data_IF_732003948406
#
_entry.id   IF_732003948406
#
_cell.length_a   1.000
_cell.length_b   1.000
_cell.length_c   1.000
_cell.angle_alpha   90.00
_cell.angle_beta   90.00
_cell.angle_gamma   90.00
#
_symmetry.space_group_name_H-M   'P 1'
#
loop_
_entity.id
_entity.type
_entity.pdbx_description
1 polymer ?
#
# COMPACT_ATOMS: atom_id res chain seq x y z
N UNK A 1 30.38 -9.35 21.92
CA UNK A 1 29.12 -8.19 22.20
C UNK A 1 29.54 -7.88 20.38
N UNK A 2 28.13 -8.08 20.13
CA UNK A 2 27.16 -8.22 20.50
C UNK A 2 26.21 -8.19 18.78
N UNK A 3 25.52 -9.52 19.02
CA UNK A 3 24.67 -9.35 17.68
C UNK A 3 23.59 -8.53 16.98
N UNK A 4 23.28 -7.83 16.38
CA UNK A 4 22.62 -6.68 15.50
C UNK A 4 21.64 -7.78 15.64
N UNK A 5 20.61 -7.03 16.35
CA UNK A 5 18.79 -7.59 16.27
C UNK A 5 18.75 -7.36 15.08
N UNK A 6 18.03 -8.24 14.09
CA UNK A 6 17.37 -8.08 13.06
C UNK A 6 16.03 -8.46 13.56
N UNK A 7 15.62 -7.11 13.62
CA UNK A 7 14.26 -6.69 14.30
C UNK A 7 13.23 -7.58 12.96
N UNK A 8 12.77 -8.60 13.23
CA UNK A 8 11.64 -9.44 12.55
C UNK A 8 10.65 -8.53 13.22
N UNK A 9 10.25 -7.31 12.46
CA UNK A 9 8.41 -6.53 13.25
C UNK A 9 8.24 -7.14 11.77
N UNK A 10 6.72 -7.57 11.72
CA UNK A 10 6.14 -7.52 10.36
C UNK A 10 5.45 -5.99 10.11
N UNK A 11 5.51 -5.22 11.41
CA UNK A 11 5.01 -3.89 11.52
C UNK A 11 6.07 -2.72 11.62
N UNK A 12 7.54 -3.11 11.42
CA UNK A 12 8.12 -1.87 11.18
C UNK A 12 8.41 -1.87 9.56
N UNK A 13 7.95 -0.59 8.86
CA UNK A 13 8.09 -0.74 7.51
C UNK A 13 9.40 0.77 7.22
N UNK A 14 10.11 -0.34 6.42
CA UNK A 14 11.85 0.52 6.13
C UNK A 14 10.57 1.74 5.18
N UNK A 15 10.96 3.08 5.84
CA UNK A 15 10.48 4.28 5.44
C UNK A 15 9.80 4.16 4.21
N UNK A 16 8.78 4.95 4.28
CA UNK A 16 7.76 5.70 3.60
C UNK A 16 7.91 5.31 2.17
N UNK A 17 7.90 4.45 1.43
CA UNK A 17 8.35 3.88 0.24
C UNK A 17 7.99 5.38 -0.43
N UNK A 18 8.73 6.40 -1.22
CA UNK A 18 8.00 7.55 -1.90
C UNK A 18 8.68 6.92 -3.68
N UNK A 19 7.80 7.26 -4.42
CA UNK A 19 7.70 6.91 -6.30
C UNK A 19 9.35 7.23 -6.33
N UNK A 20 9.67 6.64 -7.39
CA UNK A 20 11.61 6.89 -7.63
C UNK A 20 10.55 8.05 -8.46
N UNK A 21 10.98 9.48 -8.60
CA UNK A 21 11.26 10.49 -9.32
C UNK A 21 11.90 10.47 -10.71
N UNK A 22 13.24 9.32 -11.04
CA UNK A 22 14.07 9.19 -12.17
C UNK A 22 13.67 8.57 -12.95
N UNK A 23 12.07 7.63 -12.73
CA UNK A 23 11.95 7.26 -14.09
C UNK A 23 11.19 7.90 -14.63
N UNK A 24 12.05 7.34 -15.77
CA UNK A 24 11.19 8.08 -17.50
C UNK A 24 9.46 7.92 -17.49
N UNK A 25 8.67 8.31 -18.82
CA UNK A 25 7.24 8.55 -18.18
C UNK A 25 7.03 6.66 -18.99
N UNK A 26 8.09 6.79 -20.08
CA UNK A 26 8.33 5.29 -20.91
C UNK A 26 8.42 3.68 -20.04
N UNK A 27 9.31 3.88 -19.30
CA UNK A 27 9.75 2.82 -17.57
C UNK A 27 8.63 2.83 -16.91
N UNK A 28 7.96 4.06 -16.23
CA UNK A 28 7.08 4.20 -15.81
C UNK A 28 6.08 3.06 -16.20
N UNK A 29 5.12 3.48 -17.49
CA UNK A 29 4.52 2.81 -18.42
C UNK A 29 4.52 1.59 -18.62
N UNK A 30 5.51 0.44 -18.63
CA UNK A 30 6.05 -0.29 -18.85
C UNK A 30 6.21 -1.09 -17.67
N UNK A 31 7.03 -0.79 -16.64
CA UNK A 31 6.73 -1.05 -15.44
C UNK A 31 5.24 -1.32 -14.41
N UNK A 32 4.23 -0.04 -14.55
CA UNK A 32 3.06 -0.22 -14.64
C UNK A 32 2.24 -1.47 -15.10
N UNK A 33 2.73 -1.69 -16.52
CA UNK A 33 1.84 -2.68 -17.42
C UNK A 33 2.19 -4.03 -16.86
N UNK A 34 3.39 -4.49 -16.02
CA UNK A 34 3.94 -5.75 -15.84
C UNK A 34 3.46 -5.57 -14.10
N UNK A 35 3.23 -4.80 -13.22
CA UNK A 35 2.40 -4.77 -12.15
C UNK A 35 1.34 -5.09 -12.13
N UNK A 36 0.27 -4.87 -13.42
CA UNK A 36 -1.19 -5.06 -13.57
C UNK A 36 -0.90 -6.34 -14.02
N UNK A 37 0.02 -7.04 -14.75
CA UNK A 37 0.30 -8.64 -14.83
C UNK A 37 0.11 -9.36 -13.63
N UNK A 38 0.98 -9.30 -12.50
CA UNK A 38 1.02 -9.21 -10.82
C UNK A 38 0.00 -9.68 -10.49
N UNK A 39 -1.20 -8.15 -10.70
CA UNK A 39 -2.36 -7.90 -9.70
C UNK A 39 -3.31 -9.31 -10.79
N UNK A 40 -3.34 -9.12 -11.76
CA UNK A 40 -4.42 -10.22 -12.41
C UNK A 40 -3.67 -11.91 -12.33
N UNK A 41 -2.80 -11.59 -12.21
CA UNK A 41 -2.44 -13.17 -11.22
C UNK A 41 -2.66 -13.55 -9.87
N UNK A 42 -3.24 -12.09 -9.11
CA UNK A 42 -3.05 -12.48 -7.95
C UNK A 42 -2.15 -12.31 -6.75
N UNK A 43 -0.92 -12.02 -7.27
CA UNK A 43 0.54 -11.71 -6.96
C UNK A 43 0.54 -10.21 -6.37
N UNK A 44 -0.13 -9.91 -5.00
CA UNK A 44 -0.48 -8.44 -4.59
C UNK A 44 0.97 -7.89 -4.46
N UNK A 45 1.68 -8.42 -3.41
CA UNK A 45 3.10 -7.96 -2.90
C UNK A 45 3.83 -7.65 -4.19
N UNK A 46 3.98 -8.45 -5.28
CA UNK A 46 4.97 -8.15 -6.48
C UNK A 46 3.73 -6.93 -6.79
N UNK A 47 2.85 -6.95 -7.01
CA UNK A 47 2.32 -5.94 -8.03
C UNK A 47 2.42 -4.56 -6.65
N UNK A 48 2.39 -4.04 -5.68
CA UNK A 48 2.61 -3.57 -4.70
C UNK A 48 4.14 -3.11 -4.40
N UNK A 49 5.13 -3.69 -4.81
CA UNK A 49 6.58 -2.94 -5.09
C UNK A 49 6.18 -2.03 -6.40
N UNK A 50 5.93 -2.67 -7.41
CA UNK A 50 5.79 -2.05 -8.39
C UNK A 50 5.10 -0.75 -8.39
N UNK A 51 4.01 -0.54 -7.92
CA UNK A 51 3.12 0.19 -8.14
C UNK A 51 3.74 1.64 -6.93
N UNK A 52 4.43 1.03 -6.12
CA UNK A 52 4.90 1.92 -4.85
C UNK A 52 6.01 2.52 -5.64
N UNK A 53 7.08 2.00 -5.87
CA UNK A 53 7.93 2.44 -7.00
C UNK A 53 7.94 3.47 -8.47
N UNK A 54 6.57 3.07 -8.71
CA UNK A 54 6.02 4.07 -10.18
C UNK A 54 5.00 5.29 -9.31
N UNK A 55 4.61 5.21 -8.08
CA UNK A 55 3.84 6.25 -7.81
C UNK A 55 1.79 6.05 -8.53
N UNK A 56 2.08 4.54 -8.94
CA UNK A 56 0.62 4.34 -9.52
C UNK A 56 -0.34 4.04 -8.12
N UNK A 57 -0.90 4.99 -8.56
CA UNK A 57 -2.30 5.40 -7.33
C UNK A 57 -3.61 4.51 -7.67
N UNK A 58 -3.88 4.15 -9.00
CA UNK A 58 -5.06 3.59 -9.62
C UNK A 58 -4.79 2.07 -8.75
N UNK A 59 -3.65 1.46 -9.65
CA UNK A 59 -2.93 0.46 -8.76
C UNK A 59 -2.68 0.24 -7.57
N UNK A 60 -2.32 0.64 -6.81
CA UNK A 60 -2.27 1.11 -5.17
C UNK A 60 -4.00 0.81 -4.87
N UNK A 61 -4.98 1.54 -5.27
CA UNK A 61 -6.45 1.41 -4.94
C UNK A 61 -6.98 -0.05 -5.37
N UNK A 62 -6.86 -0.31 -6.29
CA UNK A 62 -7.27 -1.70 -6.90
C UNK A 62 -6.60 -2.88 -5.63
N UNK A 63 -5.48 -2.82 -5.16
CA UNK A 63 -4.66 -3.56 -4.58
C UNK A 63 -5.57 -3.54 -3.26
N UNK A 64 -5.77 -2.17 -2.54
CA UNK A 64 -6.32 -1.69 -1.36
C UNK A 64 -7.98 -2.25 -1.32
N UNK A 65 -8.51 -2.31 -2.52
CA UNK A 65 -9.94 -2.99 -2.82
C UNK A 65 -9.99 -4.38 -2.50
N UNK A 66 -8.85 -5.55 -2.94
CA UNK A 66 -9.09 -6.24 -2.81
C UNK A 66 -8.85 -6.71 -1.49
N UNK A 67 -7.86 -6.44 -0.80
CA UNK A 67 -7.66 -6.49 1.33
C UNK A 67 -9.42 -6.04 1.57
N UNK A 68 -9.85 -4.96 1.14
CA UNK A 68 -11.10 -5.05 1.65
C UNK A 68 -12.48 -5.52 1.10
N UNK A 69 -12.25 -6.38 0.35
CA UNK A 69 -12.98 -7.35 0.59
C UNK A 69 -12.67 -8.76 1.00
N UNK A 70 -11.20 -8.77 1.85
CA UNK A 70 -11.09 -9.79 2.41
C UNK A 70 -11.32 -9.56 4.00
N UNK A 71 -11.98 -8.25 3.87
CA UNK A 71 -12.16 -8.34 5.50
C UNK A 71 -10.76 -7.37 6.22
N UNK A 72 -9.64 -7.31 5.60
CA UNK A 72 -8.71 -6.95 6.08
C UNK A 72 -8.44 -5.43 6.06
N UNK A 73 -9.18 -4.49 6.65
CA UNK A 73 -9.66 -3.36 6.75
C UNK A 73 -8.14 -2.44 7.26
N UNK A 74 -7.38 -3.23 7.87
CA UNK A 74 -6.11 -1.92 8.09
C UNK A 74 -5.06 -2.06 6.86
N UNK A 75 -4.91 -3.68 6.67
CA UNK A 75 -4.33 -3.44 5.38
C UNK A 75 -5.12 -2.52 3.97
N UNK A 76 -5.98 -3.04 3.64
CA UNK A 76 -6.64 -2.14 2.99
C UNK A 76 -6.78 -0.25 2.88
N UNK A 77 -6.59 0.29 4.49
CA UNK A 77 -6.37 1.91 4.72
C UNK A 77 -5.02 2.27 4.61
N UNK A 78 -3.90 1.24 4.83
CA UNK A 78 -2.87 1.26 3.84
C UNK A 78 -2.25 1.61 2.59
N UNK A 79 -3.04 0.99 1.72
CA UNK A 79 -2.85 0.78 0.32
C UNK A 79 -3.79 2.40 -0.34
N UNK A 80 -4.95 2.38 0.21
CA UNK A 80 -5.52 3.71 -0.04
C UNK A 80 -4.75 5.02 0.65
N UNK A 81 -3.76 5.02 1.98
CA UNK A 81 -2.87 6.00 2.06
C UNK A 81 -2.04 5.93 1.04
N UNK A 82 -0.90 4.81 0.47
CA UNK A 82 -0.37 4.96 -0.46
C UNK A 82 -1.01 5.28 -2.12
N UNK A 83 -1.84 5.09 -2.05
CA UNK A 83 -3.00 5.56 -3.17
C UNK A 83 -3.02 7.14 -3.04
N UNK A 84 -3.10 7.64 -2.17
CA UNK A 84 -3.93 9.43 -1.64
C UNK A 84 -5.33 9.01 -2.12
N UNK A 85 -6.09 7.98 -1.53
CA UNK A 85 -7.14 7.98 -1.95
C UNK A 85 -8.29 8.26 -1.21
N UNK A 86 -8.43 9.70 -0.59
CA UNK A 86 -9.26 10.02 0.42
C UNK A 86 -10.38 9.95 0.70
N UNK A 87 -10.96 9.33 -0.49
CA UNK A 87 -12.41 9.12 -0.41
C UNK A 87 -12.84 7.22 0.29
N UNK A 88 -11.77 6.61 -0.05
CA UNK A 88 -11.63 5.01 0.57
C UNK A 88 -10.82 4.97 2.02
N UNK A 89 -10.62 6.09 1.94
CA UNK A 89 -9.62 6.50 4.05
C UNK A 89 -10.72 7.19 4.31
N UNK A 90 -11.63 7.95 4.30
CA UNK A 90 -12.57 8.60 4.61
C UNK A 90 -13.34 7.91 5.85
N UNK A 91 -13.96 7.15 5.50
CA UNK A 91 -14.94 5.89 6.09
C UNK A 91 -14.17 5.23 7.20
N UNK A 92 -12.92 4.16 6.83
CA UNK A 92 -12.57 4.01 7.91
C UNK A 92 -11.68 4.79 9.25
N UNK A 93 -11.21 6.01 8.59
CA UNK A 93 -10.48 6.42 9.53
C UNK A 93 -11.75 7.56 10.54
N UNK A 94 -12.85 7.35 9.77
CA UNK A 94 -13.87 7.82 10.64
C UNK A 94 -14.02 6.96 11.85
N UNK A 95 -14.47 5.75 11.69
CA UNK A 95 -14.79 4.85 12.06
C UNK A 95 -13.70 4.61 13.41
N UNK A 96 -12.48 4.37 12.71
CA UNK A 96 -10.88 4.56 13.84
C UNK A 96 -11.63 5.41 15.36
N UNK A 97 -11.94 6.76 14.47
CA UNK A 97 -12.01 8.07 15.25
C UNK A 97 -12.86 7.46 16.18
N UNK A 98 -14.18 6.86 16.16
CA UNK A 98 -15.01 6.40 16.75
C UNK A 98 -14.81 6.42 17.86
N UNK A 99 -13.82 4.57 17.78
CA UNK A 99 -13.44 3.81 18.72
C UNK A 99 -11.92 4.18 19.45
N UNK A 100 -11.11 5.23 18.79
CA UNK A 100 -10.37 6.01 19.40
C UNK A 100 -10.96 6.66 20.72
N UNK A 101 -12.10 7.52 20.62
CA UNK A 101 -12.97 8.18 21.35
C UNK A 101 -13.42 7.80 22.51
N UNK A 102 -13.93 6.18 22.57
CA UNK A 102 -14.25 5.54 23.32
C UNK A 102 -13.11 4.76 24.17
N UNK A 103 -11.92 4.92 23.95
CA UNK A 103 -11.31 4.10 24.97
C UNK A 103 -10.56 5.10 25.86
N UNK A 104 -10.40 6.52 24.99
CA UNK A 104 -9.57 7.56 26.12
C UNK A 104 -10.49 8.36 26.59
#
# INVERSE_FOLDING_TARGET
>A
MQRVLESDTPYFVKGIQRPVSTLSDRDRALLNRRGNAYLNEGKLQEAARVFITTGYHDGLTRIGDVYMRKADVLTALRFYYFARNEQKMRPIVSALSVLIRCLI
#
